data_IF_665261282995
#
_entry.id   IF_665261282995
#
_cell.length_a   1.000
_cell.length_b   1.000
_cell.length_c   1.000
_cell.angle_alpha   90.00
_cell.angle_beta   90.00
_cell.angle_gamma   90.00
#
_symmetry.space_group_name_H-M   'P 1'
#
loop_
_entity.id
_entity.type
_entity.pdbx_description
1 polymer ?
#
# COMPACT_ATOMS: atom_id res chain seq x y z
N UNK A 1 -26.74 6.93 -9.41
CA UNK A 1 -25.78 7.56 -8.81
C UNK A 1 -26.35 8.85 -8.22
N UNK A 2 -26.61 9.00 -6.60
CA UNK A 2 -27.08 10.40 -6.29
C UNK A 2 -25.62 11.14 -6.29
N UNK A 3 -26.30 12.27 -6.99
CA UNK A 3 -25.33 13.36 -7.49
C UNK A 3 -24.27 13.75 -6.13
N UNK A 4 -22.91 13.82 -5.79
CA UNK A 4 -21.84 14.89 -4.69
C UNK A 4 -22.77 16.18 -5.11
N UNK A 5 -23.30 16.70 -3.59
CA UNK A 5 -23.66 18.01 -3.69
C UNK A 5 -22.50 19.06 -4.22
N UNK A 6 -23.14 20.02 -4.77
CA UNK A 6 -22.62 21.29 -5.49
C UNK A 6 -21.66 21.70 -4.61
N UNK A 7 -21.73 21.71 -3.14
CA UNK A 7 -21.07 22.05 -2.42
C UNK A 7 -19.35 21.37 -2.23
N UNK A 8 -19.40 20.20 -2.53
CA UNK A 8 -18.51 19.07 -2.29
C UNK A 8 -17.46 19.80 -2.97
N UNK A 9 -18.17 19.82 -4.21
CA UNK A 9 -17.31 20.64 -5.69
C UNK A 9 -16.16 21.42 -5.23
N UNK A 10 -16.75 22.67 -4.72
CA UNK A 10 -16.32 23.92 -4.60
C UNK A 10 -15.20 23.76 -3.06
N UNK A 11 -15.64 22.83 -2.34
CA UNK A 11 -14.48 22.22 -1.26
C UNK A 11 -13.49 21.72 -1.81
N UNK A 12 -13.49 20.48 -2.46
CA UNK A 12 -12.37 19.67 -3.55
C UNK A 12 -11.79 20.62 -3.89
N UNK A 13 -12.33 21.52 -5.09
CA UNK A 13 -11.52 22.65 -6.06
C UNK A 13 -10.16 23.38 -4.87
N UNK A 14 -11.09 23.85 -3.70
CA UNK A 14 -10.48 25.09 -2.66
C UNK A 14 -9.02 24.47 -2.03
N UNK A 15 -9.49 22.92 -1.52
CA UNK A 15 -8.81 22.45 -0.74
C UNK A 15 -7.64 21.89 -1.78
N UNK A 16 -7.88 21.73 -2.82
CA UNK A 16 -6.60 20.80 -3.47
C UNK A 16 -5.57 21.77 -4.38
N UNK A 17 -6.43 23.36 -4.44
CA UNK A 17 -5.28 24.15 -4.84
C UNK A 17 -4.36 24.89 -3.56
N UNK A 18 -5.21 24.52 -2.30
CA UNK A 18 -4.55 24.87 -1.05
C UNK A 18 -3.47 24.04 -0.76
N UNK A 19 -3.51 22.57 -1.15
CA UNK A 19 -2.51 21.28 -0.99
C UNK A 19 -1.35 21.77 -2.02
N UNK A 20 -1.74 22.41 -3.05
CA UNK A 20 -0.82 22.44 -4.08
C UNK A 20 0.38 23.60 -3.52
N UNK A 21 -0.19 24.74 -3.07
CA UNK A 21 0.10 26.33 -2.70
C UNK A 21 1.03 25.44 -1.35
N UNK A 22 0.73 24.60 -0.89
CA UNK A 22 0.94 24.48 0.59
C UNK A 22 2.69 23.72 -0.12
N UNK A 23 2.83 22.99 -1.14
CA UNK A 23 4.09 22.14 -1.44
C UNK A 23 5.16 23.33 -1.07
N UNK A 24 4.68 24.47 -2.84
CA UNK A 24 5.74 25.53 -2.26
C UNK A 24 6.03 26.47 -1.48
N UNK A 25 5.20 26.46 -0.67
CA UNK A 25 5.77 27.22 0.76
C UNK A 25 6.81 26.37 1.51
N UNK A 26 5.85 24.86 1.71
CA UNK A 26 6.57 24.29 2.36
C UNK A 26 8.46 24.15 1.85
N UNK A 27 8.26 23.33 0.69
CA UNK A 27 9.79 23.76 0.11
C UNK A 27 11.00 25.11 0.23
N UNK A 28 10.26 26.03 0.30
CA UNK A 28 10.64 27.66 0.61
C UNK A 28 11.01 27.71 2.18
N UNK A 29 10.11 27.04 2.60
CA UNK A 29 10.30 27.45 4.49
C UNK A 29 11.91 26.61 4.72
N UNK A 30 11.93 25.01 4.05
CA UNK A 30 12.63 24.36 4.49
C UNK A 30 14.10 24.84 3.78
N UNK A 31 14.69 25.16 2.85
CA UNK A 31 15.02 26.01 2.22
C UNK A 31 15.69 27.02 2.93
N UNK A 32 14.93 27.85 3.11
CA UNK A 32 15.63 28.74 4.39
C UNK A 32 15.76 28.21 5.82
N UNK A 33 15.06 27.95 6.28
CA UNK A 33 14.86 27.24 7.82
C UNK A 33 15.84 26.39 8.48
N UNK A 34 15.78 25.13 7.57
CA UNK A 34 15.88 23.94 7.73
C UNK A 34 17.61 23.84 8.63
N UNK A 35 18.21 24.26 8.13
CA UNK A 35 19.95 24.63 9.29
C UNK A 35 19.28 25.30 10.76
N UNK A 36 18.33 25.64 11.07
CA UNK A 36 18.37 26.22 12.61
C UNK A 36 17.11 25.42 12.97
N UNK A 37 16.47 24.34 12.46
CA UNK A 37 15.77 23.99 13.27
C UNK A 37 16.46 22.57 14.12
N UNK A 38 15.54 22.52 15.08
CA UNK A 38 16.08 21.11 16.20
C UNK A 38 16.13 19.69 15.31
N UNK A 39 16.37 18.91 15.54
CA UNK A 39 15.83 17.44 14.84
C UNK A 39 15.14 17.19 15.06
N UNK A 40 14.30 17.42 16.57
CA UNK A 40 12.34 17.27 16.55
C UNK A 40 11.73 18.13 15.52
N UNK A 41 12.43 18.95 15.24
CA UNK A 41 11.41 19.89 14.33
C UNK A 41 11.48 19.24 12.91
N UNK A 42 12.89 18.85 12.54
CA UNK A 42 13.00 18.30 11.16
C UNK A 42 12.14 16.70 11.10
N UNK A 43 12.14 16.81 12.36
CA UNK A 43 11.29 15.02 12.12
C UNK A 43 9.96 15.02 11.79
N UNK A 44 9.33 16.39 12.57
CA UNK A 44 8.39 16.88 11.99
C UNK A 44 7.91 17.39 10.88
N UNK A 45 8.78 18.13 10.52
CA UNK A 45 8.85 18.19 8.75
C UNK A 45 8.67 17.24 7.86
N UNK A 46 9.35 16.37 8.50
CA UNK A 46 9.75 14.80 7.12
C UNK A 46 8.20 14.18 7.23
N UNK A 47 7.94 14.58 8.57
CA UNK A 47 5.99 13.86 8.85
C UNK A 47 4.93 14.40 8.22
N UNK A 48 5.19 15.88 8.35
CA UNK A 48 4.53 16.90 7.35
C UNK A 48 4.51 16.57 5.82
N UNK A 49 5.61 16.39 5.39
CA UNK A 49 5.60 15.99 3.79
C UNK A 49 5.16 14.21 3.29
N UNK A 50 5.62 13.56 4.55
CA UNK A 50 4.94 12.25 4.15
C UNK A 50 2.84 12.66 3.97
N UNK A 51 2.56 13.73 5.16
CA UNK A 51 1.28 13.35 5.21
C UNK A 51 0.72 14.21 3.46
N UNK A 52 1.53 15.20 3.58
CA UNK A 52 0.89 15.96 2.39
C UNK A 52 1.10 15.32 0.85
N UNK A 53 2.24 14.46 1.12
CA UNK A 53 2.67 13.48 -0.05
C UNK A 53 1.66 12.25 -0.50
N UNK A 54 0.89 12.46 0.35
CA UNK A 54 0.00 10.82 0.59
C UNK A 54 -1.20 11.22 -0.13
N UNK A 55 -2.26 12.60 0.81
CA UNK A 55 -3.16 13.11 0.29
C UNK A 55 -3.22 14.11 -0.90
N UNK A 56 -2.01 14.22 -1.54
CA UNK A 56 -1.80 14.78 -3.18
C UNK A 56 -1.97 13.45 -3.83
N UNK A 57 -1.57 12.41 -3.56
CA UNK A 57 -1.73 10.99 -4.13
C UNK A 57 -3.18 10.42 -4.25
N UNK A 58 -3.68 10.58 -2.98
CA UNK A 58 -5.18 10.82 -2.98
C UNK A 58 -6.27 11.34 -3.76
N UNK A 59 -5.83 12.87 -4.15
CA UNK A 59 -6.80 13.71 -4.58
C UNK A 59 -6.49 13.30 -6.46
N UNK A 60 -5.22 12.88 -6.68
CA UNK A 60 -5.04 12.31 -7.96
C UNK A 60 -5.11 11.27 -8.63
N UNK A 61 -6.15 10.71 -7.62
CA UNK A 61 -6.57 9.32 -7.44
C UNK A 61 -8.30 9.55 -7.95
N UNK A 62 -9.02 10.69 -7.24
CA UNK A 62 -10.30 11.41 -7.70
C UNK A 62 -10.44 10.84 -9.09
N UNK A 63 -11.23 10.49 -9.32
CA UNK A 63 -11.89 10.53 -10.40
C UNK A 63 -12.47 11.88 -11.47
N UNK A 64 -12.72 12.45 -12.27
CA UNK A 64 -13.27 13.75 -12.77
C UNK A 64 -15.25 13.38 -12.63
N UNK A 65 -15.35 14.04 -12.68
CA UNK A 65 -17.38 14.02 -12.63
C UNK A 65 -17.27 13.55 -14.38
N UNK A 66 -16.42 13.92 -15.04
CA UNK A 66 -16.97 13.40 -16.48
C UNK A 66 -16.21 11.88 -16.89
N UNK A 67 -15.53 11.04 -16.06
CA UNK A 67 -14.89 9.20 -15.92
C UNK A 67 -16.29 8.67 -16.08
N UNK A 68 -16.40 8.02 -17.06
CA UNK A 68 -17.63 7.10 -17.23
C UNK A 68 -17.70 5.85 -16.41
N UNK A 69 -16.20 5.78 -15.90
CA UNK A 69 -16.21 3.92 -14.78
C UNK A 69 -17.09 4.15 -13.65
N UNK A 70 -17.31 3.09 -13.02
CA UNK A 70 -18.01 3.53 -11.52
C UNK A 70 -16.92 3.92 -10.59
N UNK A 71 -17.14 4.64 -9.39
CA UNK A 71 -16.27 5.12 -8.08
C UNK A 71 -15.06 3.81 -8.04
N UNK A 72 -15.48 3.06 -7.93
CA UNK A 72 -14.52 1.46 -7.23
C UNK A 72 -13.54 1.17 -8.23
N UNK A 73 -13.87 1.41 -9.78
CA UNK A 73 -12.73 1.01 -10.72
C UNK A 73 -12.09 2.30 -10.88
N UNK A 74 -12.33 3.38 -11.00
CA UNK A 74 -11.73 4.84 -11.16
C UNK A 74 -10.69 5.03 -10.27
N UNK A 75 -10.84 5.15 -9.00
CA UNK A 75 -10.42 5.32 -7.75
C UNK A 75 -9.44 4.21 -7.67
N UNK A 76 -9.46 3.13 -8.21
CA UNK A 76 -8.30 1.76 -8.33
C UNK A 76 -7.82 1.68 -9.41
N UNK A 77 -7.39 2.57 -10.03
CA UNK A 77 -6.99 3.02 -11.77
C UNK A 77 -5.26 2.76 -11.53
N UNK A 78 -5.03 1.49 -11.78
CA UNK A 78 -3.05 1.18 -11.58
C UNK A 78 -2.64 2.31 -12.32
N UNK A 79 -2.91 2.66 -13.50
CA UNK A 79 -2.55 3.76 -14.47
C UNK A 79 -2.44 5.49 -13.71
N UNK A 80 -3.03 5.31 -12.96
CA UNK A 80 -2.89 6.74 -11.68
C UNK A 80 -1.57 6.31 -10.83
N UNK A 81 -1.78 5.08 -10.05
CA UNK A 81 -0.64 4.75 -9.40
C UNK A 81 0.58 4.59 -9.51
N UNK A 82 1.13 4.49 -10.92
CA UNK A 82 1.98 4.03 -11.71
C UNK A 82 2.30 5.38 -12.04
N UNK A 83 1.90 6.43 -12.05
CA UNK A 83 2.56 7.89 -12.11
C UNK A 83 2.69 8.54 -10.74
N UNK A 84 2.23 7.88 -9.99
CA UNK A 84 2.85 8.17 -8.32
C UNK A 84 3.77 7.43 -8.04
N UNK A 85 4.18 6.78 -8.88
CA UNK A 85 5.87 5.97 -7.88
C UNK A 85 6.80 6.53 -7.10
N UNK A 86 7.14 8.30 -7.69
CA UNK A 86 8.09 8.64 -6.88
C UNK A 86 7.61 9.55 -5.95
N UNK A 87 6.17 9.48 -5.68
CA UNK A 87 5.52 9.98 -4.83
C UNK A 87 5.09 9.40 -3.30
N UNK A 88 5.35 8.06 -3.90
CA UNK A 88 5.59 6.76 -3.21
C UNK A 88 6.90 6.44 -2.64
N UNK A 89 7.90 6.58 -3.30
CA UNK A 89 9.14 6.47 -3.25
C UNK A 89 9.59 7.56 -1.96
N UNK A 90 8.97 8.96 -1.85
CA UNK A 90 9.08 10.01 -1.30
C UNK A 90 8.20 9.38 0.28
N UNK A 91 7.25 9.13 0.12
CA UNK A 91 6.94 8.82 1.43
C UNK A 91 7.51 7.51 1.75
N UNK A 92 8.20 6.40 1.34
CA UNK A 92 8.71 5.66 1.90
C UNK A 92 10.29 6.02 2.97
N UNK A 93 11.00 6.86 1.45
CA UNK A 93 12.15 7.12 2.24
C UNK A 93 12.05 8.06 3.57
N UNK A 94 11.47 9.21 3.51
CA UNK A 94 10.74 9.71 4.84
C UNK A 94 10.17 9.53 6.10
N UNK A 95 9.39 7.86 5.43
CA UNK A 95 8.70 7.26 6.84
C UNK A 95 10.21 6.47 7.17
N UNK A 96 11.24 5.86 6.30
CA UNK A 96 12.02 4.64 6.99
C UNK A 96 13.00 5.62 7.61
N UNK A 97 13.32 6.89 7.69
CA UNK A 97 13.93 7.77 8.42
C UNK A 97 13.75 7.95 9.35
N UNK A 98 12.00 8.39 10.02
CA UNK A 98 11.51 8.65 11.11
C UNK A 98 11.35 7.87 11.90
N UNK A 99 11.41 5.99 11.37
CA UNK A 99 11.35 4.94 12.08
C UNK A 99 12.50 4.69 12.48
N UNK A 100 13.64 4.70 12.02
CA UNK A 100 15.03 4.66 12.26
C UNK A 100 15.80 5.47 13.16
N UNK A 101 15.17 6.81 13.11
CA UNK A 101 15.00 7.31 14.75
C UNK A 101 14.52 7.14 15.65
N UNK A 102 13.27 6.72 15.55
CA UNK A 102 12.53 6.49 16.41
C UNK A 102 12.86 4.89 17.70
N UNK A 103 13.33 4.08 16.66
CA UNK A 103 13.93 2.92 17.47
C UNK A 103 15.34 3.39 17.73
N UNK A 104 16.44 4.22 17.57
CA UNK A 104 17.45 4.30 18.28
C UNK A 104 16.82 5.50 19.06
N UNK A 105 16.06 6.37 19.48
CA UNK A 105 15.98 6.85 20.46
C UNK A 105 15.10 5.82 21.48
N UNK A 106 14.43 4.40 21.46
CA UNK A 106 14.24 3.79 22.17
C UNK A 106 15.58 3.08 22.70
N UNK A 107 16.52 2.46 21.59
CA UNK A 107 17.84 2.20 21.97
C UNK A 107 18.16 3.02 23.11
N UNK A 108 18.81 3.91 23.06
CA UNK A 108 19.34 5.61 23.59
C UNK A 108 18.84 5.25 24.84
N UNK A 109 17.48 5.08 25.65
CA UNK A 109 17.04 4.95 27.26
C UNK A 109 16.10 6.55 26.58
N UNK A 110 16.03 7.53 25.70
CA UNK A 110 15.28 8.60 25.60
C UNK A 110 13.68 7.71 25.63
N UNK A 111 13.21 7.16 24.65
CA UNK A 111 12.24 6.50 24.24
C UNK A 111 11.40 5.88 25.00
N UNK A 112 11.99 5.45 26.63
CA UNK A 112 11.09 5.17 27.50
C UNK A 112 9.73 5.73 28.32
N UNK A 113 9.07 7.17 27.83
CA UNK A 113 7.89 7.84 28.15
C UNK A 113 7.07 7.39 27.31
N UNK A 114 7.34 6.55 25.84
CA UNK A 114 6.89 6.65 24.83
C UNK A 114 6.65 5.20 24.19
N UNK A 115 7.30 3.84 24.80
CA UNK A 115 7.76 2.82 24.55
C UNK A 115 7.08 1.69 24.82
N UNK A 116 5.64 2.44 26.16
CA UNK A 116 4.59 1.52 26.18
C UNK A 116 3.46 1.32 25.68
N UNK A 117 2.66 2.54 25.13
CA UNK A 117 1.97 2.77 24.73
C UNK A 117 1.72 2.26 23.12
N UNK A 118 1.21 1.08 22.66
CA UNK A 118 0.76 0.76 21.43
C UNK A 118 -0.45 1.36 20.93
N UNK A 119 -0.52 2.58 21.43
CA UNK A 119 -1.55 3.29 20.86
C UNK A 119 -1.44 5.00 21.06
N UNK A 120 -1.97 5.52 19.93
CA UNK A 120 -1.64 7.25 19.42
C UNK A 120 -2.90 7.61 18.85
N UNK A 121 -3.69 8.78 19.27
CA UNK A 121 -4.00 9.51 18.87
C UNK A 121 -3.56 10.51 17.67
N UNK A 122 -2.82 10.59 17.21
CA UNK A 122 -1.44 11.75 16.53
C UNK A 122 -1.21 10.48 15.25
N UNK A 123 -1.44 11.28 14.17
CA UNK A 123 -1.40 10.66 13.09
C UNK A 123 0.25 10.10 12.75
N UNK A 124 0.54 9.16 12.77
CA UNK A 124 2.22 9.03 12.07
C UNK A 124 2.70 8.56 11.09
N UNK A 125 3.28 7.04 10.87
CA UNK A 125 3.62 6.60 9.29
C UNK A 125 2.64 5.45 8.98
N UNK A 126 2.15 4.96 10.10
CA UNK A 126 1.35 4.00 9.29
C UNK A 126 0.09 4.07 8.45
N UNK A 127 -0.56 5.32 8.55
CA UNK A 127 -1.66 5.48 7.95
C UNK A 127 -1.12 5.56 6.23
N UNK A 128 0.34 6.35 6.22
CA UNK A 128 1.01 6.66 5.12
C UNK A 128 0.83 5.37 4.38
N UNK A 129 2.36 4.80 5.20
CA UNK A 129 2.80 2.96 4.73
C UNK A 129 1.52 2.50 4.20
N UNK A 130 0.59 2.19 4.95
CA UNK A 130 -0.77 1.34 4.85
C UNK A 130 -1.52 1.15 3.12
N UNK A 131 -1.49 2.99 3.01
CA UNK A 131 -1.49 3.31 1.58
C UNK A 131 -0.66 3.23 0.62
N UNK A 132 0.42 3.08 0.88
CA UNK A 132 1.55 2.88 0.08
C UNK A 132 1.66 1.19 -0.50
N UNK A 133 1.07 0.29 0.74
CA UNK A 133 0.71 -1.05 0.55
C UNK A 133 -0.21 -1.20 -0.62
N UNK A 134 -0.97 -0.84 -0.07
CA UNK A 134 -2.44 -0.71 -0.87
C UNK A 134 -2.49 -0.68 -2.59
N UNK A 135 -1.97 0.56 -2.50
CA UNK A 135 -1.91 1.36 -3.78
C UNK A 135 -1.01 1.55 -5.17
N UNK A 136 0.62 1.26 -4.57
CA UNK A 136 1.46 1.42 -4.79
C UNK A 136 1.62 -0.28 -6.10
N UNK A 137 1.76 0.69 -7.65
CA UNK A 137 1.79 -0.90 -8.22
C UNK A 137 3.59 -1.76 -8.72
N UNK A 138 4.57 -0.36 -7.87
CA UNK A 138 5.49 -1.32 -7.74
C UNK A 138 6.11 -2.28 -6.74
N UNK A 139 6.29 -3.13 -6.98
CA UNK A 139 5.94 -4.65 -6.10
C UNK A 139 7.25 -4.21 -4.99
N UNK A 140 8.64 -3.71 -5.41
CA UNK A 140 9.81 -3.95 -4.90
C UNK A 140 9.45 -2.68 -3.60
N UNK A 141 9.20 -1.06 -3.82
CA UNK A 141 8.44 -0.39 -3.09
C UNK A 141 7.42 -0.50 -2.17
N UNK A 142 6.66 -1.35 -2.42
CA UNK A 142 5.42 -2.27 -1.46
C UNK A 142 6.15 -3.17 -1.09
N UNK A 143 7.02 -4.07 -1.27
CA UNK A 143 7.58 -4.82 0.21
C UNK A 143 8.13 -4.18 1.47
N UNK A 144 9.06 -2.85 0.76
CA UNK A 144 9.81 -1.74 1.49
C UNK A 144 9.01 -1.47 2.40
N UNK A 145 8.06 -1.20 1.90
CA UNK A 145 6.78 -0.29 2.88
C UNK A 145 5.96 -1.32 3.93
N UNK A 146 5.82 -2.51 3.66
CA UNK A 146 5.46 -3.65 4.73
C UNK A 146 6.46 -3.62 5.39
N UNK A 147 7.79 -4.08 4.87
CA UNK A 147 9.06 -4.01 6.24
C UNK A 147 9.11 -3.31 6.91
N UNK A 148 8.84 -1.70 6.53
CA UNK A 148 8.51 -0.51 7.57
C UNK A 148 7.58 -0.67 8.57
N UNK A 149 6.29 -1.20 8.09
CA UNK A 149 5.06 -1.03 8.68
C UNK A 149 4.97 -2.11 10.06
N UNK A 150 5.53 -3.22 9.43
CA UNK A 150 6.14 -4.39 10.72
C UNK A 150 7.11 -4.06 11.49
N UNK A 151 7.75 -3.07 11.38
CA UNK A 151 9.07 -2.13 12.02
C UNK A 151 8.33 -1.29 13.04
N UNK A 152 6.98 -0.76 12.91
CA UNK A 152 6.38 -0.42 13.89
C UNK A 152 5.30 -0.69 14.39
N UNK A 153 4.95 -1.29 15.14
CA UNK A 153 4.18 -1.74 16.02
C UNK A 153 3.40 -1.13 16.97
N UNK A 154 2.41 -0.41 16.24
CA UNK A 154 1.80 0.93 16.85
C UNK A 154 0.72 0.80 15.82
N UNK A 155 -0.41 1.43 16.70
CA UNK A 155 -1.80 1.83 16.60
C UNK A 155 -1.85 2.99 16.54
N UNK A 156 -2.30 3.73 15.44
CA UNK A 156 -2.75 5.29 15.22
C UNK A 156 -4.36 5.57 14.87
N UNK A 157 -4.95 5.91 16.07
CA UNK A 157 -5.96 5.75 15.98
C UNK A 157 -7.13 4.69 15.59
N UNK A 158 -7.43 4.60 14.52
CA UNK A 158 -7.79 3.42 13.37
C UNK A 158 -6.88 2.43 13.05
N UNK A 159 -5.79 3.43 13.02
CA UNK A 159 -4.48 2.24 11.63
C UNK A 159 -3.91 1.47 13.19
N UNK A 160 -3.99 -0.25 12.68
CA UNK A 160 -3.15 -1.18 13.69
C UNK A 160 -2.43 -1.81 12.64
N UNK A 161 -1.00 -1.28 12.81
CA UNK A 161 0.02 -1.66 12.07
C UNK A 161 0.08 -3.09 11.96
N UNK A 162 0.30 -3.97 13.04
CA UNK A 162 -0.06 -5.52 12.97
C UNK A 162 -1.05 -6.23 12.10
N UNK A 163 -1.93 -5.30 12.47
CA UNK A 163 -3.47 -6.09 11.89
C UNK A 163 -2.93 -5.68 10.25
N UNK A 164 -2.59 -4.47 9.85
CA UNK A 164 -2.50 -3.87 8.73
C UNK A 164 -1.74 -4.43 7.80
N UNK A 165 -0.49 -5.57 8.35
CA UNK A 165 0.50 -5.84 7.66
C UNK A 165 -0.19 -7.24 7.45
N UNK A 166 -1.07 -7.72 8.21
CA UNK A 166 -1.74 -9.21 7.90
C UNK A 166 -2.61 -8.79 7.04
N UNK A 167 -4.06 -8.23 6.96
CA UNK A 167 -4.46 -7.77 5.82
C UNK A 167 -3.87 -7.39 4.75
N UNK A 168 -2.76 -6.93 4.27
CA UNK A 168 -1.91 -6.13 3.32
C UNK A 168 -1.97 -7.41 2.84
N UNK A 169 -0.91 -8.44 3.38
CA UNK A 169 -0.55 -9.91 2.70
C UNK A 169 -2.01 -10.45 2.21
N UNK A 170 -2.88 -10.51 3.23
CA UNK A 170 -3.94 -11.45 2.13
C UNK A 170 -4.51 -10.75 0.79
N UNK A 171 -4.92 -9.42 0.98
CA UNK A 171 -5.42 -8.68 -0.11
C UNK A 171 -4.53 -8.78 -1.81
N UNK A 172 -2.98 -8.74 -1.13
CA UNK A 172 -2.15 -9.37 -2.61
C UNK A 172 -1.84 -10.51 -3.17
N UNK A 173 -2.26 -11.61 -2.30
CA UNK A 173 -2.66 -12.89 -2.24
C UNK A 173 -4.15 -13.25 -2.91
N UNK A 174 -4.93 -12.21 -2.85
CA UNK A 174 -6.43 -12.25 -3.57
C UNK A 174 -6.14 -11.70 -4.76
N UNK A 175 -5.54 -10.41 -4.82
CA UNK A 175 -5.20 -10.06 -5.98
C UNK A 175 -4.27 -10.75 -7.23
N UNK A 176 -3.17 -11.38 -6.54
CA UNK A 176 -2.86 -12.57 -7.74
C UNK A 176 -3.26 -13.65 -8.06
N UNK A 177 -4.64 -14.20 -7.26
CA UNK A 177 -5.24 -15.11 -7.53
C UNK A 177 -6.22 -14.76 -8.45
N UNK A 178 -6.70 -13.29 -8.45
CA UNK A 178 -7.80 -12.77 -9.35
C UNK A 178 -7.08 -12.19 -10.37
N UNK A 179 -6.04 -11.91 -10.51
CA UNK A 179 -4.81 -12.05 -12.18
C UNK A 179 -5.02 -13.15 -12.55
N UNK A 180 -4.46 -14.28 -11.70
CA UNK A 180 -4.48 -15.70 -13.07
C UNK A 180 -5.55 -16.47 -13.07
N UNK A 181 -7.09 -15.83 -12.59
CA UNK A 181 -8.10 -16.56 -12.63
C UNK A 181 -8.46 -15.47 -14.14
N UNK A 182 -8.14 -14.49 -14.54
CA UNK A 182 -8.34 -13.22 -15.48
C UNK A 182 -7.94 -13.60 -16.83
N UNK A 183 -6.42 -13.67 -16.29
CA UNK A 183 -5.31 -14.77 -17.26
C UNK A 183 -6.02 -15.87 -18.03
N UNK A 184 -6.59 -16.85 -17.59
CA UNK A 184 -7.28 -17.86 -18.29
C UNK A 184 -6.16 -18.80 -17.63
N UNK A 185 -5.33 -18.08 -16.74
CA UNK A 185 -4.08 -19.48 -15.83
C UNK A 185 -4.56 -20.33 -15.03
N UNK A 186 -6.01 -20.41 -14.32
CA UNK A 186 -6.49 -20.99 -13.76
C UNK A 186 -7.87 -21.88 -14.87
N UNK A 187 -8.00 -22.98 -14.91
CA UNK A 187 -8.78 -23.88 -15.53
C UNK A 187 -9.48 -24.52 -14.86
N UNK A 188 -10.97 -25.08 -15.16
CA UNK A 188 -11.83 -25.96 -14.41
C UNK A 188 -11.27 -27.03 -15.01
N UNK A 189 -10.86 -28.60 -15.04
CA UNK A 189 -11.26 -28.99 -15.78
C UNK A 189 -12.43 -30.30 -15.48
N UNK A 190 -13.37 -30.71 -16.43
CA UNK A 190 -14.12 -31.51 -15.78
C UNK A 190 -14.05 -32.75 -16.47
N UNK A 191 -14.08 -33.86 -16.32
CA UNK A 191 -13.34 -35.27 -16.39
C UNK A 191 -15.42 -35.98 -17.06
N UNK A 192 -14.92 -36.69 -17.83
CA UNK A 192 -15.91 -37.08 -18.18
C UNK A 192 -16.94 -38.06 -17.27
N UNK A 193 -16.51 -38.57 -16.09
CA UNK A 193 -16.99 -38.99 -14.69
C UNK A 193 -17.70 -38.09 -14.20
N UNK A 194 -17.32 -37.12 -14.15
CA UNK A 194 -18.09 -35.71 -13.67
C UNK A 194 -17.33 -35.44 -11.84
N UNK A 195 -15.87 -35.92 -12.06
CA UNK A 195 -14.73 -34.83 -11.35
C UNK A 195 -14.85 -34.19 -12.02
N UNK A 196 -13.65 -33.26 -11.04
CA UNK A 196 -13.46 -31.69 -11.50
C UNK A 196 -12.22 -31.18 -10.94
N UNK A 197 -11.30 -30.94 -11.46
CA UNK A 197 -10.06 -30.52 -11.00
C UNK A 197 -9.79 -28.89 -11.08
N UNK A 198 -8.93 -28.16 -10.74
CA UNK A 198 -8.93 -26.83 -10.86
C UNK A 198 -6.80 -26.77 -11.40
N UNK A 199 -6.78 -26.55 -12.60
CA UNK A 199 -5.58 -26.83 -13.27
C UNK A 199 -5.25 -25.10 -13.14
N UNK A 200 -3.43 -25.27 -12.64
CA UNK A 200 -2.68 -23.79 -13.02
C UNK A 200 -2.09 -24.33 -14.44
N UNK A 201 -1.88 -23.23 -15.35
CA UNK A 201 -1.35 -23.27 -16.19
C UNK A 201 0.48 -22.35 -15.99
N UNK A 202 1.16 -23.00 -15.90
CA UNK A 202 2.71 -22.62 -15.26
C UNK A 202 3.10 -21.63 -16.22
N UNK A 203 3.65 -20.28 -16.28
CA UNK A 203 3.90 -19.34 -17.24
C UNK A 203 5.16 -19.28 -17.50
N UNK A 204 5.88 -20.59 -17.49
CA UNK A 204 7.49 -21.10 -18.39
C UNK A 204 7.02 -21.53 -19.66
N UNK A 205 7.35 -20.53 -20.53
CA UNK A 205 7.48 -20.43 -21.99
C UNK A 205 8.94 -20.69 -21.71
N UNK A 206 9.44 -21.79 -21.82
CA UNK A 206 10.73 -22.22 -21.71
C UNK A 206 10.69 -22.80 -23.21
N UNK A 207 11.13 -22.44 -24.09
CA UNK A 207 11.25 -23.33 -25.50
C UNK A 207 11.64 -24.54 -25.58
N UNK A 208 11.09 -25.43 -26.41
CA UNK A 208 11.75 -26.57 -26.35
C UNK A 208 13.31 -26.51 -27.00
N UNK A 209 14.08 -27.51 -25.70
CA UNK A 209 15.75 -28.08 -26.15
C UNK A 209 15.28 -29.19 -25.20
N UNK A 210 15.75 -30.02 -25.76
CA UNK A 210 15.36 -31.65 -25.47
C UNK A 210 16.19 -31.99 -24.08
N UNK A 211 15.75 -32.93 -23.41
CA UNK A 211 15.98 -34.22 -22.80
C UNK A 211 17.20 -34.36 -21.73
N UNK A 212 17.02 -34.07 -20.73
CA UNK A 212 17.38 -35.22 -19.38
C UNK A 212 16.67 -35.07 -17.98
N UNK A 213 16.39 -35.86 -17.80
CA UNK A 213 15.59 -36.37 -16.09
C UNK A 213 16.21 -36.09 -15.10
N UNK A 214 16.32 -35.32 -13.39
CA UNK A 214 16.42 -35.29 -12.81
C UNK A 214 15.08 -35.40 -12.02
N UNK A 215 14.57 -36.28 -11.09
CA UNK A 215 13.58 -36.37 -10.21
C UNK A 215 14.31 -35.18 -9.36
N UNK A 216 13.33 -34.16 -8.49
CA UNK A 216 12.87 -34.11 -7.17
C UNK A 216 11.79 -34.19 -6.83
N UNK A 217 11.62 -35.06 -5.80
CA UNK A 217 9.87 -34.96 -5.01
C UNK A 217 9.87 -33.70 -4.34
N UNK A 218 8.59 -33.59 -4.63
CA UNK A 218 8.36 -32.08 -3.22
C UNK A 218 6.95 -31.43 -3.71
N UNK A 219 5.60 -32.37 -4.02
CA UNK A 219 4.89 -31.83 -3.66
C UNK A 219 4.30 -30.81 -3.04
N UNK A 220 3.99 -29.80 -3.28
CA UNK A 220 3.20 -28.79 -1.84
C UNK A 220 2.27 -29.39 -1.25
N UNK A 221 2.25 -29.85 -0.06
CA UNK A 221 0.52 -30.38 0.72
C UNK A 221 -0.15 -29.41 0.43
N UNK A 222 -1.29 -29.39 -0.48
CA UNK A 222 -2.53 -28.43 -0.04
C UNK A 222 -2.84 -28.89 1.40
N UNK A 223 -2.59 -27.73 1.99
CA UNK A 223 -3.69 -27.22 2.90
C UNK A 223 -5.12 -26.62 2.85
N UNK A 224 -5.87 -28.68 3.01
CA UNK A 224 -7.29 -28.47 2.99
C UNK A 224 -7.63 -27.38 4.90
N UNK A 225 -7.54 -26.19 4.19
CA UNK A 225 -8.54 -25.37 5.15
C UNK A 225 -9.80 -25.54 4.40
N UNK A 226 -10.45 -26.25 5.10
CA UNK A 226 -12.62 -26.19 4.95
C UNK A 226 -12.54 -25.26 5.10
N UNK A 227 -12.93 -24.37 3.87
CA UNK A 227 -13.80 -23.18 3.82
C UNK A 227 -15.33 -23.78 3.68
N UNK A 228 -16.34 -24.16 4.56
CA UNK A 228 -17.29 -24.15 4.54
C UNK A 228 -18.31 -23.21 3.75
N UNK A 229 -19.31 -24.78 2.70
CA UNK A 229 -20.22 -24.20 1.66
C UNK A 229 -20.72 -23.15 2.15
N UNK A 230 -20.75 -22.10 1.05
CA UNK A 230 -21.06 -20.83 0.75
C UNK A 230 -22.56 -21.63 -0.36
N UNK A 231 -23.29 -22.09 0.07
CA UNK A 231 -24.22 -22.31 -1.24
C UNK A 231 -25.28 -21.26 -1.12
N UNK A 232 -25.93 -20.68 -2.23
CA UNK A 232 -26.53 -19.27 -2.92
C UNK A 232 -27.78 -19.84 -2.34
#
# INVERSE_FOLDING_TARGET
MNAQPPEAYSTYKTYSAQLLAWDSSFSTFMSLKSHALTALQIRGAALLKVHHTTATIMVRSIPDLADPRSISVAANDAMVFTRCTNDFQTVVSLSQSLVAAAEHDIQSGNGRLAGGLTFSTDMGVVAPLYYVCIKCVDVPLREQAIELLSRCPRREGMWDSVLGVRMIREFWEMEEAHRALRRGRVGLVLEDDGRWEWTWRDGGSRGEGGGAGYGVNGTPKSHNRSMSTMII
#
